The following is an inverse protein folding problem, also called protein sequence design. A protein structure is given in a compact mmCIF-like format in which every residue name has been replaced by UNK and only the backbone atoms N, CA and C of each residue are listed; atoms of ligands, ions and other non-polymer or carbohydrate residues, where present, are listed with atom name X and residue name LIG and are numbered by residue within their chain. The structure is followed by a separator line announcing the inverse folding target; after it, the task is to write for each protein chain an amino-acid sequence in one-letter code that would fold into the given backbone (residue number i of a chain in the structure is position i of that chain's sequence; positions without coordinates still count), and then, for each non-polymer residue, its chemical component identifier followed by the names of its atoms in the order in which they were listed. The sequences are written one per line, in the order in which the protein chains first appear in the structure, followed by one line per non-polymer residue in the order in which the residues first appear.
data_IF_168543999351
#
_entry.id   IF_168543999351
#
_cell.length_a   1.000
_cell.length_b   1.000
_cell.length_c   1.000
_cell.angle_alpha   90.00
_cell.angle_beta   90.00
_cell.angle_gamma   90.00
#
_symmetry.space_group_name_H-M   'P 1'
#
loop_
_entity.id
_entity.type
_entity.pdbx_description
1 polymer ?
#
# COMPACT_ATOMS: atom_id res chain seq x y z
N UNK A 1 20.23 16.54 0.22
CA UNK A 1 18.65 16.49 -0.11
C UNK A 1 17.65 15.85 1.14
N UNK A 2 16.91 16.08 1.68
CA UNK A 2 15.86 15.68 2.85
C UNK A 2 15.25 14.68 1.89
N UNK A 3 14.64 13.50 2.61
CA UNK A 3 13.80 12.28 1.39
C UNK A 3 12.50 12.87 1.60
N UNK A 4 11.95 12.66 0.32
CA UNK A 4 10.50 12.74 -0.30
C UNK A 4 9.63 13.09 1.23
N UNK A 5 8.62 13.78 1.35
CA UNK A 5 7.57 13.76 2.50
C UNK A 5 6.55 12.43 1.97
N UNK A 6 6.53 12.61 0.87
CA UNK A 6 5.64 11.52 0.03
C UNK A 6 6.00 10.43 -0.41
N UNK A 7 4.92 9.40 -0.26
CA UNK A 7 5.84 7.81 -0.55
C UNK A 7 4.37 7.36 -1.44
N UNK A 8 4.55 6.73 -2.77
CA UNK A 8 3.85 6.08 -3.24
C UNK A 8 4.44 4.87 -3.67
N UNK A 9 3.29 3.78 -3.30
CA UNK A 9 3.55 2.56 -4.33
C UNK A 9 2.31 2.31 -4.86
N UNK A 10 2.27 1.79 -6.16
CA UNK A 10 1.24 0.90 -6.82
C UNK A 10 1.91 -0.28 -7.14
N UNK A 11 0.99 -1.04 -6.77
CA UNK A 11 1.36 -2.91 -7.17
C UNK A 11 0.36 -3.49 -7.61
N UNK A 12 0.99 -3.99 -8.68
CA UNK A 12 -0.14 -5.03 -9.34
C UNK A 12 -0.29 -6.36 -9.52
N UNK A 13 -0.93 -7.30 -9.29
CA UNK A 13 -0.56 -8.87 -9.55
C UNK A 13 -1.48 -9.45 -10.44
N UNK A 14 -1.02 -10.61 -11.09
CA UNK A 14 -1.44 -10.59 -12.30
C UNK A 14 -0.88 -12.16 -12.08
N UNK A 15 -2.03 -13.42 -12.21
CA UNK A 15 -1.87 -14.79 -12.44
C UNK A 15 -2.50 -15.32 -13.49
N UNK A 16 -2.26 -16.22 -14.44
CA UNK A 16 -3.15 -16.88 -14.97
C UNK A 16 -2.33 -19.05 -14.83
N UNK A 17 -3.83 -19.65 -14.74
CA UNK A 17 -3.57 -21.35 -14.85
C UNK A 17 -4.21 -22.04 -15.86
N UNK A 18 -4.59 -20.84 -17.13
CA UNK A 18 -4.50 -21.79 -18.41
C UNK A 18 -5.81 -20.50 -18.54
N UNK A 19 -6.62 -20.65 -19.90
CA UNK A 19 -7.62 -20.10 -20.38
C UNK A 19 -9.00 -19.58 -19.33
N UNK A 20 -9.44 -20.60 -18.63
CA UNK A 20 -10.61 -20.25 -17.62
C UNK A 20 -10.00 -20.05 -15.97
N UNK A 21 -9.08 -19.69 -15.63
CA UNK A 21 -8.15 -19.22 -14.53
C UNK A 21 -7.47 -17.89 -14.62
N UNK A 22 -7.73 -16.97 -14.18
CA UNK A 22 -6.68 -15.82 -13.83
C UNK A 22 -7.35 -14.94 -12.52
N UNK A 23 -5.86 -14.44 -11.87
CA UNK A 23 -5.99 -13.20 -10.81
C UNK A 23 -5.50 -12.10 -11.08
N UNK A 24 -6.53 -11.28 -11.31
CA UNK A 24 -5.82 -9.93 -11.24
C UNK A 24 -5.90 -9.01 -10.24
N UNK A 25 -5.03 -8.41 -9.33
CA UNK A 25 -5.34 -7.68 -8.44
C UNK A 25 -4.88 -6.39 -8.70
N UNK A 26 -4.69 -4.92 -8.07
CA UNK A 26 -4.07 -3.90 -8.04
C UNK A 26 -4.00 -3.49 -6.31
N UNK A 27 -3.30 -2.89 -5.97
CA UNK A 27 -2.82 -2.10 -4.91
C UNK A 27 -2.49 -0.56 -5.33
N UNK A 28 -2.88 0.63 -4.33
CA UNK A 28 -2.41 1.81 -4.24
C UNK A 28 -2.02 2.27 -2.99
N UNK A 29 -1.00 2.47 -2.46
CA UNK A 29 -0.67 3.20 -1.24
C UNK A 29 -0.15 4.59 -1.41
N UNK A 30 -0.81 5.11 -0.62
CA UNK A 30 0.03 6.71 -0.14
C UNK A 30 0.43 6.76 1.34
N UNK A 31 1.76 7.43 1.78
CA UNK A 31 2.10 7.77 2.81
C UNK A 31 2.69 9.51 2.56
N UNK A 32 2.12 10.21 3.46
CA UNK A 32 2.84 11.50 3.77
C UNK A 32 2.94 11.77 5.61
N UNK A 33 4.12 12.29 5.14
CA UNK A 33 5.19 13.01 7.17
C UNK A 33 4.38 14.03 7.18
N UNK A 34 3.45 14.08 7.99
CA UNK A 34 2.50 15.02 8.55
C UNK A 34 3.57 16.25 9.26
N UNK A 35 4.60 15.23 10.02
CA UNK A 35 5.42 16.05 10.79
C UNK A 35 6.68 15.54 10.91
N UNK A 36 7.63 16.17 11.02
CA UNK A 36 9.50 15.28 11.15
C UNK A 36 9.86 16.33 11.91
N UNK A 37 10.26 15.69 13.03
CA UNK A 37 11.39 16.01 14.15
C UNK A 37 12.42 16.12 13.93
N UNK A 38 13.37 16.81 14.17
CA UNK A 38 14.87 16.88 14.09
C UNK A 38 15.78 15.44 14.58
N UNK A 39 14.80 15.37 15.89
CA UNK A 39 15.33 13.66 16.14
C UNK A 39 15.23 12.57 15.46
N UNK A 40 14.45 12.75 14.00
CA UNK A 40 14.46 12.06 13.10
C UNK A 40 12.83 10.95 13.53
N UNK A 41 12.18 11.87 14.45
CA UNK A 41 10.86 10.94 14.58
C UNK A 41 9.68 12.13 13.43
N UNK A 42 8.85 11.13 13.36
CA UNK A 42 7.85 11.38 12.16
C UNK A 42 6.57 10.73 12.68
N UNK A 43 5.44 11.93 12.26
CA UNK A 43 4.06 11.46 12.08
C UNK A 43 3.57 10.93 10.30
N UNK A 44 3.63 10.11 10.06
CA UNK A 44 2.88 9.69 9.20
C UNK A 44 1.25 9.79 8.91
N UNK A 45 0.67 10.10 7.79
CA UNK A 45 -1.03 9.30 7.05
C UNK A 45 -0.60 8.87 6.19
N UNK A 46 -0.95 7.63 6.55
CA UNK A 46 -1.26 6.62 5.46
C UNK A 46 -2.85 6.46 4.31
N UNK A 47 -2.72 6.07 3.86
CA UNK A 47 -4.08 5.62 2.86
C UNK A 47 -3.45 4.86 2.03
N UNK A 48 -4.88 3.80 1.87
CA UNK A 48 -4.54 2.47 0.87
C UNK A 48 -5.68 2.36 0.20
N UNK A 49 -5.94 1.53 -1.35
CA UNK A 49 -6.93 1.49 -2.25
C UNK A 49 -6.37 -0.35 -2.47
N UNK A 50 -7.30 -0.85 -2.50
CA UNK A 50 -7.01 -2.42 -3.38
C UNK A 50 -8.10 -3.12 -3.96
N UNK A 51 -7.99 -3.45 -5.04
CA UNK A 51 -9.23 -3.81 -5.88
C UNK A 51 -8.71 -5.02 -6.64
N UNK A 52 -9.26 -6.50 -6.72
CA UNK A 52 -9.19 -7.53 -7.44
C UNK A 52 -9.93 -8.12 -8.36
N UNK A 53 -10.02 -8.61 -9.02
CA UNK A 53 -10.98 -10.01 -9.86
C UNK A 53 -10.44 -11.41 -9.98
N UNK A 54 -10.88 -12.02 -9.37
CA UNK A 54 -10.44 -13.78 -9.92
C UNK A 54 -11.70 -14.54 -10.88
N UNK A 55 -10.94 -15.14 -11.47
CA UNK A 55 -11.66 -16.34 -12.35
C UNK A 55 -11.33 -17.56 -11.95
N UNK A 56 -12.44 -18.56 -11.38
CA UNK A 56 -12.27 -19.82 -11.08
C UNK A 56 -12.86 -20.31 -12.27
N UNK A 57 -12.85 -21.48 -13.02
CA UNK A 57 -13.73 -22.69 -13.64
C UNK A 57 -14.19 -21.42 -14.32
N UNK A 58 -14.28 -20.53 -15.13
CA UNK A 58 -14.63 -20.21 -15.87
C UNK A 58 -15.95 -18.72 -15.80
N UNK A 59 -16.36 -19.21 -13.98
CA UNK A 59 -16.65 -18.65 -13.04
C UNK A 59 -15.95 -16.68 -12.95
N UNK A 60 -16.51 -15.42 -13.03
CA UNK A 60 -15.52 -14.53 -12.61
C UNK A 60 -15.97 -13.69 -10.91
N UNK A 61 -15.26 -13.86 -10.34
CA UNK A 61 -15.22 -13.39 -8.84
C UNK A 61 -15.04 -11.61 -9.19
N UNK A 62 -15.40 -10.81 -8.91
CA UNK A 62 -14.83 -9.14 -8.64
C UNK A 62 -14.73 -9.51 -7.16
N UNK A 63 -13.39 -8.92 -6.70
CA UNK A 63 -13.06 -9.32 -4.85
C UNK A 63 -13.74 -7.81 -4.73
N UNK A 64 -14.12 -7.32 -3.46
CA UNK A 64 -14.86 -5.70 -3.33
C UNK A 64 -13.43 -4.89 -3.12
N UNK A 65 -13.40 -3.84 -3.51
CA UNK A 65 -12.90 -2.74 -2.95
C UNK A 65 -12.64 -2.94 -1.65
N UNK A 66 -11.28 -2.48 -1.23
CA UNK A 66 -10.86 -2.44 0.03
C UNK A 66 -9.88 -1.07 0.08
N UNK A 67 -10.17 -0.64 1.59
CA UNK A 67 -9.37 0.93 1.72
C UNK A 67 -9.26 0.84 3.01
N UNK A 68 -8.05 2.05 3.37
CA UNK A 68 -7.44 1.81 4.36
C UNK A 68 -6.89 2.95 4.57
N UNK A 69 -7.51 3.91 5.60
CA UNK A 69 -6.71 5.12 6.27
C UNK A 69 -5.45 5.12 7.23
N UNK A 70 -5.09 5.27 7.80
CA UNK A 70 -4.06 5.34 8.78
C UNK A 70 -3.15 6.88 9.32
N UNK A 71 -2.57 6.86 10.60
CA UNK A 71 -1.85 7.57 11.11
C UNK A 71 -0.94 6.72 12.02
N UNK A 72 0.43 6.76 11.58
CA UNK A 72 1.35 6.49 12.49
C UNK A 72 2.24 7.47 12.71
N UNK A 73 2.93 6.64 14.01
CA UNK A 73 3.71 7.57 14.71
C UNK A 73 5.47 6.95 14.83
N UNK A 74 6.33 7.29 14.00
CA UNK A 74 8.02 6.37 13.81
C UNK A 74 8.67 7.04 14.71
N UNK A 75 8.81 6.54 15.58
CA UNK A 75 10.07 6.90 16.74
C UNK A 75 11.24 6.39 16.59
N UNK A 76 12.38 6.74 16.07
CA UNK A 76 14.16 6.06 15.99
C UNK A 76 14.68 5.87 17.25
N UNK A 77 14.55 4.29 17.33
CA UNK A 77 15.20 4.13 18.73
C UNK A 77 16.38 3.46 18.55
N UNK A 78 17.08 4.36 18.75
CA UNK A 78 18.47 4.15 18.87
C UNK A 78 19.54 4.74 17.97
N UNK A 79 19.49 6.20 17.80
CA UNK A 79 20.39 7.28 18.05
C UNK A 79 21.34 7.67 19.16
N UNK A 80 21.37 6.67 20.16
CA UNK A 80 22.62 7.05 21.03
C UNK A 80 23.52 7.14 20.39
N UNK A 81 24.12 8.40 20.82
CA UNK A 81 25.34 9.10 20.75
C UNK A 81 26.76 7.94 20.05
#
# INVERSE_FOLDING_TARGET
PPPPRHRFSVEAEGGARGRRNFNVGGSVSGEYDLYRGKDGTRVVASGTVAHGATRVDGTTYKGRPQAGVGIGVEIPIGKGR
#
